data_IF_825208995044
#
_entry.id   IF_825208995044
#
_cell.length_a   1.000
_cell.length_b   1.000
_cell.length_c   1.000
_cell.angle_alpha   90.00
_cell.angle_beta   90.00
_cell.angle_gamma   90.00
#
_symmetry.space_group_name_H-M   'P 1'
#
loop_
_entity.id
_entity.type
_entity.pdbx_description
1 polymer ?
#
# COMPACT_ATOMS: atom_id res chain seq x y z
N UNK A 1 7.73 21.52 -1.40
CA UNK A 1 7.56 21.73 0.06
C UNK A 1 6.94 20.49 0.77
N UNK A 2 6.52 19.69 0.72
CA UNK A 2 5.75 18.77 1.73
C UNK A 2 6.83 17.45 1.97
N UNK A 3 7.62 17.27 1.18
CA UNK A 3 8.64 16.28 1.80
C UNK A 3 9.69 16.40 2.90
N UNK A 4 9.82 17.79 3.30
CA UNK A 4 10.77 18.25 4.28
C UNK A 4 9.91 17.81 5.56
N UNK A 5 9.01 18.16 5.37
CA UNK A 5 7.96 18.17 6.84
C UNK A 5 8.47 16.64 7.28
N UNK A 6 8.17 15.87 6.25
CA UNK A 6 7.99 14.38 6.49
C UNK A 6 9.10 13.38 6.97
N UNK A 7 10.04 14.12 6.31
CA UNK A 7 11.81 13.97 6.69
C UNK A 7 11.99 14.66 8.02
N UNK A 8 11.21 15.93 8.42
CA UNK A 8 11.76 16.46 9.77
C UNK A 8 10.91 15.32 10.70
N UNK A 9 9.53 15.21 10.88
CA UNK A 9 8.60 14.42 11.74
C UNK A 9 9.27 12.84 11.53
N UNK A 10 9.75 12.31 10.82
CA UNK A 10 10.13 10.90 10.95
C UNK A 10 11.88 11.23 11.59
N UNK A 11 12.64 11.95 11.86
CA UNK A 11 13.48 12.56 12.11
C UNK A 11 13.19 12.97 14.43
N UNK A 12 12.29 13.45 14.09
CA UNK A 12 11.38 13.58 15.55
C UNK A 12 10.68 12.67 16.37
N UNK A 13 10.04 11.59 15.44
CA UNK A 13 9.60 10.52 15.78
C UNK A 13 10.53 9.44 15.96
N UNK A 14 11.56 9.12 15.83
CA UNK A 14 12.73 8.57 15.56
C UNK A 14 13.08 8.97 17.06
N UNK A 15 13.63 9.92 17.24
CA UNK A 15 14.40 10.73 18.49
C UNK A 15 13.53 10.27 19.69
N UNK A 16 11.99 10.75 19.87
CA UNK A 16 11.08 10.07 20.48
C UNK A 16 10.86 8.95 20.93
N UNK A 17 11.05 7.89 20.09
CA UNK A 17 11.47 6.26 19.64
C UNK A 17 9.45 6.28 19.78
N UNK A 18 8.97 7.09 19.27
CA UNK A 18 7.11 7.14 18.54
C UNK A 18 7.57 5.96 17.57
N UNK A 19 7.37 4.70 17.74
CA UNK A 19 7.62 4.00 16.69
C UNK A 19 6.42 3.77 15.79
N UNK A 20 4.99 4.29 16.21
CA UNK A 20 3.66 4.56 15.16
C UNK A 20 4.09 5.77 14.29
N UNK A 21 4.42 6.79 15.01
CA UNK A 21 4.78 7.87 14.41
C UNK A 21 6.21 8.12 13.32
N UNK A 22 7.23 6.89 13.54
CA UNK A 22 7.75 6.76 12.78
C UNK A 22 7.43 6.08 11.08
N UNK A 23 6.56 5.24 11.79
CA UNK A 23 5.84 4.03 10.42
C UNK A 23 5.41 5.33 9.72
N UNK A 24 4.33 5.61 10.43
CA UNK A 24 3.57 6.83 9.51
C UNK A 24 4.34 7.76 8.41
N UNK A 25 5.43 8.49 9.16
CA UNK A 25 6.09 9.41 8.62
C UNK A 25 7.20 8.93 6.91
N UNK A 26 7.87 7.62 7.56
CA UNK A 26 8.07 6.71 6.54
C UNK A 26 6.97 6.34 5.58
N UNK A 27 6.25 6.02 6.08
CA UNK A 27 5.08 5.34 4.72
C UNK A 27 4.63 7.08 4.04
N UNK A 28 4.44 7.74 4.53
CA UNK A 28 4.34 9.57 3.62
C UNK A 28 5.05 9.69 2.89
N UNK A 29 6.75 9.29 3.49
CA UNK A 29 7.66 9.48 2.58
C UNK A 29 7.40 8.90 1.41
N UNK A 30 7.13 7.34 1.30
CA UNK A 30 6.60 6.33 0.53
C UNK A 30 5.77 6.63 -0.86
N UNK A 31 4.86 7.58 -0.74
CA UNK A 31 3.49 8.13 -1.36
C UNK A 31 4.35 8.91 -1.68
N UNK A 32 4.80 10.06 -1.34
CA UNK A 32 5.61 10.94 -2.35
C UNK A 32 6.47 10.57 -2.79
N UNK A 33 7.29 9.83 -2.85
CA UNK A 33 8.42 9.04 -3.46
C UNK A 33 7.40 8.70 -4.91
N UNK A 34 6.67 7.54 -4.58
CA UNK A 34 5.97 6.89 -5.89
C UNK A 34 5.32 8.32 -6.02
N UNK A 35 4.68 9.59 -5.87
CA UNK A 35 4.13 10.76 -6.71
C UNK A 35 5.33 11.23 -8.00
N UNK A 36 6.67 11.16 -7.19
CA UNK A 36 7.88 11.84 -8.08
C UNK A 36 8.52 10.71 -9.04
N UNK A 37 7.88 9.57 -8.74
CA UNK A 37 8.66 8.81 -9.57
C UNK A 37 7.43 8.60 -10.92
N UNK A 38 6.15 9.30 -10.67
CA UNK A 38 4.91 9.02 -11.60
C UNK A 38 5.60 9.69 -13.17
N UNK A 39 6.52 11.09 -13.09
CA UNK A 39 6.63 11.29 -14.60
C UNK A 39 7.97 10.69 -15.37
N UNK A 40 8.45 9.58 -14.67
CA UNK A 40 9.73 8.79 -14.83
C UNK A 40 8.98 7.36 -15.39
N UNK A 41 8.22 6.66 -14.46
CA UNK A 41 8.13 5.68 -14.25
C UNK A 41 6.82 5.38 -13.90
N UNK A 42 5.72 5.50 -14.41
CA UNK A 42 4.47 5.43 -13.86
C UNK A 42 3.92 4.10 -13.65
N UNK A 43 4.23 2.97 -14.37
CA UNK A 43 3.98 1.77 -13.64
C UNK A 43 4.44 1.25 -12.69
N UNK A 44 5.65 1.99 -12.70
CA UNK A 44 6.39 1.24 -11.00
C UNK A 44 5.59 2.26 -10.29
N UNK A 45 5.84 3.56 -10.75
CA UNK A 45 4.85 4.85 -9.45
C UNK A 45 3.73 3.98 -8.98
N UNK A 46 2.91 3.49 -9.60
CA UNK A 46 1.56 3.07 -9.10
C UNK A 46 1.98 1.98 -8.07
N UNK A 47 2.91 1.27 -8.52
CA UNK A 47 3.08 -0.28 -7.78
C UNK A 47 3.62 0.53 -6.37
N UNK A 48 4.19 1.17 -6.49
CA UNK A 48 5.21 2.17 -4.87
C UNK A 48 3.79 2.50 -4.35
N UNK A 49 3.29 3.49 -4.88
CA UNK A 49 1.82 3.84 -4.19
C UNK A 49 0.97 2.83 -3.50
N UNK A 50 0.72 1.82 -4.24
CA UNK A 50 -0.58 0.83 -4.05
C UNK A 50 0.49 0.40 -2.46
N UNK A 51 2.00 -0.13 -2.30
CA UNK A 51 2.36 -0.30 -1.37
C UNK A 51 2.61 0.56 0.06
N UNK A 52 2.24 2.01 -0.15
CA UNK A 52 1.54 2.76 0.55
C UNK A 52 0.96 2.68 1.41
N UNK A 53 -0.35 2.73 -0.08
CA UNK A 53 -2.09 2.32 0.62
C UNK A 53 -2.45 1.08 1.46
N UNK A 54 -1.33 -0.28 1.43
CA UNK A 54 -1.31 -1.16 1.93
C UNK A 54 -0.84 -0.90 3.51
N UNK A 55 -0.15 -0.22 3.42
CA UNK A 55 0.81 -0.06 5.04
C UNK A 55 -0.42 0.90 5.81
N UNK A 56 -0.68 2.19 4.77
CA UNK A 56 -2.23 2.65 5.68
C UNK A 56 -3.37 2.04 6.13
N UNK A 57 -3.19 0.87 5.65
CA UNK A 57 -4.85 0.17 5.96
C UNK A 57 -4.15 -0.19 7.57
N UNK A 58 -3.15 -0.99 7.40
CA UNK A 58 -2.16 -1.32 8.71
C UNK A 58 -2.27 -0.33 9.68
N UNK A 59 -1.45 0.57 9.13
CA UNK A 59 -1.34 1.88 10.37
C UNK A 59 -2.89 2.12 11.01
N UNK A 60 -3.78 2.84 10.17
CA UNK A 60 -5.32 2.90 10.74
C UNK A 60 -5.69 1.81 10.92
N UNK A 61 -5.86 0.67 10.95
CA UNK A 61 -6.29 -0.32 11.39
C UNK A 61 -5.41 -0.73 13.19
N UNK A 62 -4.48 -0.47 13.26
CA UNK A 62 -3.37 -0.11 14.60
C UNK A 62 -4.10 0.48 15.73
N UNK A 63 -4.80 1.95 14.84
CA UNK A 63 -5.84 3.08 15.77
C UNK A 63 -7.40 2.68 15.62
N UNK A 64 -7.40 1.23 15.69
CA UNK A 64 -8.89 1.39 15.32
C UNK A 64 -9.61 2.31 14.44
N UNK A 65 -9.09 3.12 13.32
CA UNK A 65 -9.94 3.36 12.22
C UNK A 65 -10.04 2.56 11.29
N UNK A 66 -10.91 1.92 11.02
CA UNK A 66 -11.17 0.47 10.47
C UNK A 66 -12.04 1.43 9.08
N UNK A 67 -12.65 2.50 9.17
CA UNK A 67 -13.16 3.18 8.45
C UNK A 67 -12.27 3.82 7.06
N UNK A 68 -10.91 4.76 7.49
CA UNK A 68 -9.96 5.06 6.95
C UNK A 68 -9.07 3.93 6.04
N UNK A 69 -8.97 2.57 7.00
CA UNK A 69 -8.75 1.70 6.33
C UNK A 69 -9.29 0.94 4.86
N UNK A 70 -10.83 1.07 5.38
CA UNK A 70 -11.66 0.73 4.35
C UNK A 70 -11.30 1.40 3.05
N UNK A 71 -11.21 2.70 3.29
CA UNK A 71 -11.15 4.11 2.20
C UNK A 71 -10.04 3.38 1.39
N UNK A 72 -8.61 3.26 2.08
CA UNK A 72 -7.36 3.00 1.33
C UNK A 72 -7.50 1.65 0.26
N UNK A 73 -7.79 0.63 0.86
CA UNK A 73 -8.59 -0.69 0.35
C UNK A 73 -9.73 -0.34 -1.04
N UNK A 74 -10.30 0.25 -0.80
CA UNK A 74 -11.48 1.06 -2.31
C UNK A 74 -10.25 1.65 -3.16
N UNK A 75 -9.43 2.63 -2.59
CA UNK A 75 -8.68 2.66 -3.98
C UNK A 75 -8.19 1.87 -4.55
N UNK A 76 -7.26 0.87 -3.76
CA UNK A 76 -6.22 -0.30 -4.08
C UNK A 76 -7.34 -1.38 -5.13
N UNK A 77 -8.48 -1.18 -4.76
CA UNK A 77 -9.46 -1.95 -5.69
C UNK A 77 -9.77 -1.15 -6.94
N UNK A 78 -9.92 0.09 -7.07
CA UNK A 78 -10.22 0.78 -8.09
C UNK A 78 -8.96 1.00 -9.30
N UNK A 79 -7.52 0.65 -8.83
CA UNK A 79 -6.18 0.42 -9.54
C UNK A 79 -6.23 -0.57 -10.49
N UNK A 80 -7.29 -1.86 -9.96
CA UNK A 80 -6.92 -3.24 -10.46
C UNK A 80 -6.93 -3.32 -11.99
N UNK A 81 -7.63 -2.14 -12.70
CA UNK A 81 -8.13 -1.94 -14.17
C UNK A 81 -6.58 -1.32 -14.73
N UNK A 82 -6.23 -0.61 -14.00
CA UNK A 82 -4.81 0.11 -14.71
C UNK A 82 -4.17 -0.93 -14.24
N UNK A 83 -4.00 -1.99 -13.20
CA UNK A 83 -2.55 -2.98 -13.22
C UNK A 83 -2.50 -3.97 -14.08
N UNK A 84 -4.16 -4.40 -14.25
CA UNK A 84 -4.22 -5.08 -15.60
C UNK A 84 -3.64 -4.64 -17.43
N UNK A 85 -4.04 -3.36 -17.16
CA UNK A 85 -3.31 -2.88 -18.63
C UNK A 85 -2.00 -2.79 -18.10
N UNK A 86 -1.32 -2.36 -17.50
CA UNK A 86 0.16 -2.62 -17.14
C UNK A 86 0.99 -4.23 -17.86
N UNK A 87 -0.61 -4.91 -17.55
CA UNK A 87 0.21 -6.69 -17.61
C UNK A 87 -0.35 -7.23 -18.92
N UNK A 88 0.55 -6.72 -19.74
CA UNK A 88 -0.08 -7.32 -20.94
C UNK A 88 0.22 -8.53 -21.46
N UNK A 89 0.68 -9.88 -20.59
CA UNK A 89 0.84 -11.39 -21.20
C UNK A 89 -0.12 -11.70 -20.16
N UNK A 90 -0.41 -12.68 -20.48
CA UNK A 90 -1.08 -14.16 -20.02
C UNK A 90 -0.40 -14.24 -18.78
N UNK A 91 0.55 -14.07 -18.56
CA UNK A 91 1.28 -14.20 -17.14
C UNK A 91 1.25 -13.25 -15.99
N UNK A 92 1.03 -12.08 -16.93
CA UNK A 92 0.28 -10.65 -15.98
C UNK A 92 -0.68 -10.88 -15.76
N UNK A 93 -1.73 -10.92 -16.74
CA UNK A 93 -3.50 -11.28 -16.13
C UNK A 93 -2.89 -12.01 -15.04
N UNK A 94 -2.91 -13.63 -14.67
CA UNK A 94 -2.67 -14.05 -13.91
C UNK A 94 -2.18 -13.82 -12.42
N UNK A 95 -1.22 -12.58 -12.59
CA UNK A 95 -1.55 -12.20 -11.54
C UNK A 95 -1.61 -10.71 -11.20
N UNK A 96 -2.60 -10.17 -11.69
CA UNK A 96 -3.51 -9.42 -11.64
C UNK A 96 -4.88 -10.02 -10.86
N UNK A 97 -4.79 -11.46 -11.08
CA UNK A 97 -5.93 -11.90 -10.62
C UNK A 97 -5.78 -12.63 -9.04
N UNK A 98 -4.72 -12.72 -9.01
CA UNK A 98 -4.01 -13.30 -7.62
C UNK A 98 -3.59 -12.13 -6.42
N UNK A 99 -3.87 -10.68 -7.33
CA UNK A 99 -3.69 -9.54 -6.60
C UNK A 99 -5.14 -9.46 -6.05
N UNK A 100 -6.20 -9.20 -6.92
CA UNK A 100 -7.60 -9.03 -7.09
C UNK A 100 -7.91 -10.07 -5.95
N UNK A 101 -7.91 -11.38 -5.56
CA UNK A 101 -8.14 -12.05 -4.61
C UNK A 101 -7.65 -11.67 -3.52
N UNK A 102 -6.26 -11.60 -3.24
CA UNK A 102 -5.84 -11.18 -2.46
C UNK A 102 -6.36 -9.57 -1.42
N UNK A 103 -6.92 -8.94 -2.30
CA UNK A 103 -7.36 -7.80 -1.83
C UNK A 103 -9.03 -7.70 -1.27
N UNK A 104 -9.76 -9.14 -1.91
CA UNK A 104 -11.04 -9.54 -1.76
C UNK A 104 -11.15 -10.01 -0.36
N UNK A 105 -9.57 -11.38 0.08
CA UNK A 105 -9.34 -11.65 1.29
C UNK A 105 -8.91 -10.32 2.78
N UNK A 106 -8.13 -9.57 2.05
CA UNK A 106 -7.75 -8.63 2.94
C UNK A 106 -8.91 -7.51 3.86
N UNK A 107 -10.29 -7.92 2.36
CA UNK A 107 -10.99 -6.67 2.51
C UNK A 107 -12.16 -7.75 3.70
N UNK A 108 -11.85 -8.84 3.42
CA UNK A 108 -12.90 -9.94 4.56
C UNK A 108 -12.26 -9.86 6.07
N UNK A 109 -11.00 -9.36 6.33
CA UNK A 109 -10.07 -9.38 7.40
C UNK A 109 -10.62 -8.00 8.22
N UNK A 110 -10.72 -6.78 7.45
CA UNK A 110 -11.20 -5.56 7.48
C UNK A 110 -12.76 -5.29 8.28
N UNK A 111 -13.47 -6.18 7.04
CA UNK A 111 -14.82 -6.51 7.65
C UNK A 111 -15.63 -6.73 8.99
N UNK A 112 -14.04 -7.87 9.43
CA UNK A 112 -14.43 -8.50 10.54
C UNK A 112 -13.45 -7.97 11.86
N UNK A 113 -13.36 -6.63 11.23
CA UNK A 113 -12.07 -5.98 12.27
C UNK A 113 -10.70 -6.88 12.96
N UNK A 114 -10.36 -8.09 12.40
CA UNK A 114 -9.81 -9.09 12.99
C UNK A 114 -8.07 -8.70 12.82
N UNK A 115 -7.43 -7.50 13.37
CA UNK A 115 -6.41 -7.06 13.17
C UNK A 115 -5.17 -8.51 12.78
N UNK A 116 -5.47 -9.42 13.84
CA UNK A 116 -4.23 -10.80 13.31
C UNK A 116 -4.32 -11.21 11.76
N UNK A 117 -5.35 -11.61 11.67
CA UNK A 117 -6.09 -12.12 9.91
C UNK A 117 -5.34 -10.68 9.10
N UNK A 118 -5.55 -9.60 9.68
CA UNK A 118 -5.38 -8.30 9.16
C UNK A 118 -4.24 -8.08 8.46
N UNK A 119 -3.18 -8.60 9.31
CA UNK A 119 -1.58 -8.39 8.63
C UNK A 119 -1.19 -9.60 7.90
N UNK A 120 -1.93 -10.67 8.36
CA UNK A 120 -1.58 -12.04 7.45
C UNK A 120 -2.14 -11.98 5.91
N UNK A 121 -3.06 -11.81 5.60
CA UNK A 121 -3.61 -11.00 4.41
C UNK A 121 -2.80 -10.09 3.97
N UNK A 122 -2.71 -8.69 4.37
CA UNK A 122 -1.57 -7.90 4.47
C UNK A 122 -0.26 -8.54 3.70
N UNK A 123 0.65 -9.34 4.12
CA UNK A 123 1.75 -10.36 3.97
C UNK A 123 1.20 -10.50 2.21
N UNK A 124 0.36 -10.94 2.22
CA UNK A 124 -0.16 -11.71 0.46
C UNK A 124 -0.28 -10.46 -0.54
N UNK A 125 -0.49 -9.41 -0.06
CA UNK A 125 -1.04 -8.59 -1.18
C UNK A 125 0.09 -7.62 -1.39
N UNK A 126 1.17 -7.75 -0.49
CA UNK A 126 2.35 -7.01 -0.53
C UNK A 126 3.54 -8.27 -1.53
N UNK A 127 3.36 -9.30 -1.20
CA UNK A 127 4.10 -10.18 -2.24
C UNK A 127 3.28 -10.30 -3.35
N UNK A 128 1.99 -10.12 -3.91
CA UNK A 128 1.17 -9.90 -4.91
C UNK A 128 2.18 -8.69 -5.77
N UNK A 129 1.90 -7.71 -5.14
CA UNK A 129 2.56 -6.12 -5.35
C UNK A 129 4.33 -6.44 -5.74
N UNK A 130 4.72 -6.86 -4.70
CA UNK A 130 6.38 -7.24 -5.57
C UNK A 130 6.19 -8.71 -6.55
N UNK A 131 5.61 -9.13 -6.99
CA UNK A 131 5.74 -9.92 -7.88
C UNK A 131 5.47 -9.09 -9.20
N UNK A 132 4.26 -8.32 -9.55
CA UNK A 132 3.94 -7.35 -10.23
C UNK A 132 5.02 -6.46 -10.45
N UNK A 133 5.73 -5.62 -9.53
CA UNK A 133 7.12 -4.55 -9.28
C UNK A 133 7.93 -5.37 -10.74
N UNK A 134 8.54 -6.77 -10.54
CA UNK A 134 9.31 -7.62 -11.13
C UNK A 134 9.06 -7.48 -13.01
N UNK A 135 7.67 -7.65 -13.11
CA UNK A 135 7.52 -7.74 -14.40
C UNK A 135 7.08 -6.41 -15.22
N UNK A 136 6.85 -5.37 -14.31
CA UNK A 136 7.02 -3.83 -15.20
C UNK A 136 8.32 -3.06 -15.34
#
# INVERSE_FOLDING_TARGET
MISRRNLDQLTISSIEENSLGTLVAANELTAHLSGFMFSFAEDRALVYELKSFLRDILLEAAVDNYGEAQANLAYMQEQLPKINEMLKEKKGKEQAEKLRLALDDLKRALDEEDAALLKVKAVVVIENLLQISKKI
#
